data_IF_760555828040
#
_entry.id   IF_760555828040
#
_cell.length_a   1.000
_cell.length_b   1.000
_cell.length_c   1.000
_cell.angle_alpha   90.00
_cell.angle_beta   90.00
_cell.angle_gamma   90.00
#
_symmetry.space_group_name_H-M   'P 1'
#
loop_
_entity.id
_entity.type
_entity.pdbx_description
1 polymer ?
#
# COMPACT_ATOMS: atom_id res chain seq x y z
N UNK A 1 30.10 27.64 -17.42
CA UNK A 1 30.47 27.64 -16.06
C UNK A 1 30.21 26.71 -14.91
N UNK A 2 31.44 26.04 -14.43
CA UNK A 2 31.78 25.73 -13.73
C UNK A 2 30.56 24.28 -13.55
N UNK A 3 31.19 23.02 -13.56
CA UNK A 3 31.15 21.73 -13.27
C UNK A 3 30.93 21.71 -11.73
N UNK A 4 30.04 22.08 -10.45
CA UNK A 4 30.03 21.49 -8.92
C UNK A 4 30.20 19.88 -9.21
N UNK A 5 31.24 19.31 -9.26
CA UNK A 5 31.45 17.91 -8.68
C UNK A 5 31.82 17.73 -7.37
N UNK A 6 30.94 17.80 -6.61
CA UNK A 6 30.49 17.28 -4.98
C UNK A 6 31.72 16.15 -5.17
N UNK A 7 32.89 16.32 -4.19
CA UNK A 7 34.42 15.49 -4.17
C UNK A 7 33.13 14.39 -2.99
N UNK A 8 33.38 12.82 -3.02
CA UNK A 8 33.19 11.88 -1.75
C UNK A 8 31.77 11.65 -1.25
N UNK A 9 30.58 11.47 -2.17
CA UNK A 9 29.62 11.06 -1.99
C UNK A 9 30.36 9.37 -1.55
N UNK A 10 30.20 8.95 -0.71
CA UNK A 10 30.30 7.47 -0.02
C UNK A 10 29.22 6.75 -0.63
N UNK A 11 29.20 6.18 -1.37
CA UNK A 11 27.91 5.15 -1.61
C UNK A 11 28.06 3.87 -0.66
N UNK A 12 27.10 4.01 0.55
CA UNK A 12 27.18 2.98 1.27
C UNK A 12 25.77 2.11 0.93
N UNK A 13 26.69 1.07 0.62
CA UNK A 13 25.74 -0.12 0.06
C UNK A 13 25.26 -0.68 1.37
N UNK A 14 24.08 -1.10 1.74
CA UNK A 14 23.27 -1.07 2.66
C UNK A 14 23.40 -3.08 2.82
N UNK A 15 23.76 -3.93 2.88
CA UNK A 15 23.34 -5.11 2.77
C UNK A 15 21.99 -5.06 4.22
N UNK A 16 21.05 -4.93 3.85
CA UNK A 16 20.13 -5.00 5.08
C UNK A 16 20.28 -7.01 5.90
N UNK A 17 20.11 -6.83 7.08
CA UNK A 17 20.16 -8.50 7.76
C UNK A 17 19.42 -9.14 7.69
N UNK A 18 19.48 -10.23 7.39
CA UNK A 18 18.69 -11.57 6.53
C UNK A 18 17.59 -11.19 7.68
N UNK A 19 17.16 -10.94 8.85
CA UNK A 19 16.23 -10.95 9.69
C UNK A 19 15.66 -9.33 10.13
N UNK A 20 14.27 -8.95 8.97
CA UNK A 20 14.30 -7.54 9.45
C UNK A 20 12.68 -7.83 10.24
N UNK A 21 12.99 -6.36 11.26
CA UNK A 21 11.98 -6.01 12.14
C UNK A 21 11.12 -5.32 10.92
N UNK A 22 10.29 -5.28 10.33
CA UNK A 22 9.36 -4.77 9.29
C UNK A 22 8.09 -4.11 10.12
N UNK A 23 7.34 -2.97 9.97
CA UNK A 23 5.96 -2.42 10.20
C UNK A 23 5.44 -2.55 9.15
N UNK A 24 4.21 -2.72 9.19
CA UNK A 24 3.16 -3.33 8.05
C UNK A 24 1.73 -1.94 8.12
N UNK A 25 1.56 -0.75 7.96
CA UNK A 25 0.44 -0.20 7.96
C UNK A 25 -0.89 -1.12 7.60
N UNK A 26 -2.36 -0.86 8.21
CA UNK A 26 -3.44 -1.69 8.01
C UNK A 26 -3.57 -3.34 7.82
N UNK A 27 -3.00 -3.57 9.03
CA UNK A 27 -2.63 -5.18 9.18
C UNK A 27 -4.06 -6.56 9.13
N UNK A 28 -4.87 -5.79 8.58
CA UNK A 28 -6.54 -6.49 8.64
C UNK A 28 -6.33 -6.81 7.33
N UNK A 29 -5.60 -5.79 6.43
CA UNK A 29 -6.47 -5.65 4.48
C UNK A 29 -6.10 -6.99 4.28
N UNK A 30 -6.70 -6.88 2.80
CA UNK A 30 -6.40 -8.63 2.19
C UNK A 30 -5.12 -8.53 1.68
N UNK A 31 -4.82 -7.46 1.41
CA UNK A 31 -2.95 -7.82 0.47
C UNK A 31 -2.32 -7.93 1.98
N UNK A 32 -2.26 -6.93 2.88
CA UNK A 32 -1.24 -7.00 4.42
C UNK A 32 -1.70 -8.30 5.22
N UNK A 33 -2.64 -9.03 5.10
CA UNK A 33 -2.41 -10.48 5.96
C UNK A 33 -1.33 -11.21 5.06
N UNK A 34 -2.21 -11.43 3.78
CA UNK A 34 -1.08 -12.29 3.01
C UNK A 34 0.47 -12.27 3.10
N UNK A 35 0.47 -10.67 2.72
CA UNK A 35 2.22 -10.42 3.32
C UNK A 35 2.79 -10.11 4.87
N UNK A 36 2.06 -10.10 5.47
CA UNK A 36 2.60 -10.56 7.05
C UNK A 36 3.02 -11.92 7.19
N UNK A 37 1.80 -13.25 6.13
CA UNK A 37 1.82 -14.43 6.58
C UNK A 37 3.21 -14.81 6.10
N UNK A 38 3.37 -14.16 4.62
CA UNK A 38 4.77 -14.50 3.90
C UNK A 38 5.71 -13.90 4.72
N UNK A 39 5.69 -12.68 5.58
CA UNK A 39 7.53 -12.06 6.38
C UNK A 39 7.51 -12.81 7.37
N UNK A 40 6.75 -13.33 7.91
CA UNK A 40 6.70 -14.16 9.03
C UNK A 40 7.37 -15.59 8.82
N UNK A 41 6.87 -16.37 7.08
CA UNK A 41 7.42 -17.52 7.28
C UNK A 41 8.78 -17.36 6.51
N UNK A 42 9.67 -16.45 6.33
CA UNK A 42 10.24 -15.71 6.25
C UNK A 42 11.41 -15.54 7.30
N UNK A 43 11.08 -15.29 8.42
CA UNK A 43 11.65 -15.44 9.86
C UNK A 43 11.81 -13.70 10.29
N UNK A 44 11.21 -12.86 9.47
CA UNK A 44 10.77 -11.47 9.70
C UNK A 44 10.18 -11.38 11.64
N UNK A 45 10.19 -10.26 12.13
CA UNK A 45 9.59 -10.32 13.44
C UNK A 45 8.95 -8.63 12.40
N UNK A 46 7.27 -9.27 12.49
CA UNK A 46 6.21 -7.76 12.02
C UNK A 46 5.66 -7.30 12.82
N UNK A 47 5.93 -6.04 12.85
CA UNK A 47 4.85 -4.64 13.53
C UNK A 47 3.33 -4.46 13.02
N UNK A 48 2.60 -4.73 13.11
CA UNK A 48 1.38 -4.10 12.10
C UNK A 48 0.35 -3.36 12.74
N UNK A 49 0.02 -2.21 12.07
CA UNK A 49 -0.83 -1.39 12.88
C UNK A 49 -2.51 -1.76 12.44
N UNK A 50 -3.30 -1.36 13.62
CA UNK A 50 -4.87 -1.74 13.21
C UNK A 50 -6.09 -0.91 13.88
N UNK A 51 -6.64 -1.04 13.90
CA UNK A 51 -7.75 0.59 14.17
C UNK A 51 -8.39 0.40 15.40
N UNK A 52 -8.18 -1.16 16.08
CA UNK A 52 -8.59 -1.43 17.34
C UNK A 52 -8.12 -2.52 18.34
N UNK A 53 -8.09 -2.76 18.74
CA UNK A 53 -7.29 -3.70 20.45
C UNK A 53 -7.69 -5.40 19.94
N UNK A 54 -8.81 -5.04 19.58
CA UNK A 54 -9.65 -6.49 19.13
C UNK A 54 -9.56 -6.88 17.67
N UNK A 55 -9.15 -5.66 16.77
CA UNK A 55 -8.79 -6.73 15.10
C UNK A 55 -6.81 -6.95 15.14
N UNK A 56 -6.48 -6.68 16.62
CA UNK A 56 -5.22 -6.69 16.70
C UNK A 56 -4.92 -7.68 17.46
N UNK A 57 -6.01 -8.06 18.67
CA UNK A 57 -5.78 -9.67 19.09
C UNK A 57 -6.14 -10.79 18.44
N UNK A 58 -7.51 -10.23 17.32
CA UNK A 58 -7.65 -11.00 16.33
C UNK A 58 -7.06 -12.01 15.26
N UNK A 59 -5.82 -10.60 14.99
CA UNK A 59 -4.86 -10.83 14.08
C UNK A 59 -3.75 -11.42 14.48
N UNK A 60 -3.47 -11.29 15.61
CA UNK A 60 -2.62 -11.79 16.62
C UNK A 60 -2.26 -13.39 16.90
N UNK A 61 -3.92 -13.74 17.45
CA UNK A 61 -4.62 -15.22 17.07
C UNK A 61 -3.97 -15.80 15.84
N UNK A 62 -4.55 -15.20 14.87
CA UNK A 62 -4.90 -16.24 13.83
C UNK A 62 -2.95 -16.75 13.03
N UNK A 63 -1.82 -15.39 13.31
CA UNK A 63 -0.66 -15.77 13.02
C UNK A 63 -0.16 -16.59 13.63
N UNK A 64 -0.52 -16.64 15.25
CA UNK A 64 0.03 -17.39 16.45
C UNK A 64 1.28 -17.48 16.35
N UNK A 65 2.11 -16.29 15.92
CA UNK A 65 3.84 -16.51 16.13
C UNK A 65 4.02 -14.96 16.91
N UNK A 66 5.09 -15.64 17.50
CA UNK A 66 5.85 -14.53 18.73
C UNK A 66 6.62 -13.46 17.93
N UNK A 67 6.68 -13.74 16.94
CA UNK A 67 7.32 -12.65 15.91
C UNK A 67 6.58 -11.54 15.40
N UNK A 68 4.67 -11.54 15.72
CA UNK A 68 3.87 -10.66 15.27
C UNK A 68 3.59 -9.84 16.35
N UNK A 69 3.44 -8.61 16.28
CA UNK A 69 2.87 -7.50 17.31
C UNK A 69 2.02 -6.92 16.35
N UNK A 70 1.49 -6.11 16.75
CA UNK A 70 0.86 -4.48 16.71
C UNK A 70 0.18 -3.50 17.37
N UNK A 71 0.07 -2.32 17.05
CA UNK A 71 0.47 -0.86 17.54
C UNK A 71 -0.99 -0.38 17.18
N UNK A 72 -2.05 0.09 17.67
CA UNK A 72 -3.08 1.13 17.92
C UNK A 72 -3.19 2.53 17.07
N UNK A 73 -3.65 2.63 15.53
CA UNK A 73 -3.55 3.30 14.80
C UNK A 73 -5.19 3.83 14.46
N UNK A 74 -5.93 4.17 14.95
CA UNK A 74 -7.26 4.17 15.06
C UNK A 74 -7.92 5.08 13.25
N UNK A 75 -7.04 6.15 12.87
CA UNK A 75 -6.83 6.71 11.96
C UNK A 75 -5.91 7.26 11.53
N UNK A 76 -5.43 7.30 10.23
CA UNK A 76 -3.93 6.98 9.52
C UNK A 76 -3.69 8.70 8.70
N UNK A 77 -5.01 9.44 8.57
CA UNK A 77 -5.02 10.57 7.76
C UNK A 77 -5.02 11.89 9.09
N UNK A 78 -4.96 11.40 10.39
CA UNK A 78 -4.61 11.92 11.39
C UNK A 78 -2.67 12.82 11.89
N UNK A 79 -2.33 14.01 11.67
CA UNK A 79 -1.02 14.31 12.09
C UNK A 79 -0.42 13.82 13.09
N UNK A 80 0.91 12.97 13.07
CA UNK A 80 1.25 11.75 14.41
C UNK A 80 0.77 10.81 15.00
N UNK A 81 -0.29 10.10 13.76
CA UNK A 81 -0.74 8.62 14.15
C UNK A 81 0.09 7.80 14.44
N UNK A 82 1.09 7.71 13.28
CA UNK A 82 2.25 7.06 13.83
C UNK A 82 3.64 6.90 15.04
N UNK A 83 3.36 8.65 15.30
CA UNK A 83 4.58 9.06 16.32
C UNK A 83 4.66 7.65 17.23
N UNK A 84 4.11 7.28 18.14
CA UNK A 84 4.33 6.18 19.45
C UNK A 84 4.51 5.31 18.67
N UNK A 85 3.77 4.40 17.78
CA UNK A 85 3.78 3.01 17.42
C UNK A 85 5.43 2.87 16.62
N UNK A 86 6.00 4.25 16.14
CA UNK A 86 7.55 3.50 15.53
C UNK A 86 8.50 4.31 16.68
N UNK A 87 8.00 5.57 17.53
CA UNK A 87 9.47 5.68 18.75
C UNK A 87 9.34 4.07 19.93
N UNK A 88 8.05 3.61 19.51
CA UNK A 88 8.13 2.15 20.59
C UNK A 88 9.17 1.02 19.81
N UNK A 89 9.02 0.38 18.40
CA UNK A 89 9.67 -0.16 17.72
C UNK A 89 10.97 0.60 17.17
N UNK A 90 12.10 1.09 17.64
CA UNK A 90 13.42 1.15 16.94
C UNK A 90 14.29 0.37 16.38
N UNK A 91 13.57 -1.26 16.42
CA UNK A 91 14.08 -1.94 15.82
C UNK A 91 13.70 -2.32 14.23
N UNK A 92 12.62 -1.85 13.64
CA UNK A 92 12.03 -1.50 12.30
C UNK A 92 13.02 -1.18 11.67
N UNK A 93 12.90 -1.88 10.26
CA UNK A 93 14.08 -1.20 9.25
C UNK A 93 13.45 -1.34 8.13
N UNK A 94 12.31 -1.55 7.92
CA UNK A 94 11.90 -1.30 6.80
C UNK A 94 9.96 -0.85 7.18
N UNK A 95 9.70 -0.10 5.97
CA UNK A 95 7.82 -0.12 6.76
C UNK A 95 6.86 -0.34 5.28
N UNK A 96 6.16 -0.88 5.44
CA UNK A 96 5.18 -1.04 4.04
C UNK A 96 3.96 -0.29 4.75
N UNK A 97 3.53 0.89 3.88
CA UNK A 97 2.44 1.49 4.27
C UNK A 97 1.19 0.77 3.00
N UNK A 98 0.16 -0.24 3.52
CA UNK A 98 -0.87 -0.59 2.56
C UNK A 98 -2.00 -0.86 3.31
N UNK A 99 -2.29 0.46 4.18
CA UNK A 99 -3.25 0.91 4.56
C UNK A 99 -3.89 2.18 3.31
N UNK A 100 -5.11 1.99 3.53
CA UNK A 100 -5.86 2.82 2.35
C UNK A 100 -6.70 3.13 2.10
N UNK A 101 -7.48 3.97 2.20
CA UNK A 101 -9.86 4.12 1.89
C UNK A 101 -9.61 3.46 0.71
N UNK A 102 -11.03 2.59 0.73
CA UNK A 102 -11.04 1.58 -0.27
C UNK A 102 -12.66 1.92 -0.33
N UNK A 103 -13.12 3.18 -0.86
CA UNK A 103 -14.58 3.72 -0.31
C UNK A 103 -15.27 3.56 -2.25
N UNK A 104 -15.67 3.05 -2.19
CA UNK A 104 -16.62 3.33 -4.00
C UNK A 104 -17.67 4.09 -3.55
N UNK A 105 -18.66 3.83 -2.72
CA UNK A 105 -20.00 4.57 -2.88
C UNK A 105 -19.81 5.81 -1.47
N UNK A 106 -19.99 6.95 -1.73
CA UNK A 106 -19.44 8.35 -1.19
C UNK A 106 -20.14 9.28 -1.97
N UNK A 107 -21.11 9.96 -1.17
CA UNK A 107 -21.68 11.04 -1.77
C UNK A 107 -21.16 12.66 -1.59
N UNK A 108 -19.81 12.11 -0.45
CA UNK A 108 -18.58 13.17 -0.59
C UNK A 108 -16.78 12.61 -0.73
N UNK A 109 -17.15 12.43 -1.78
CA UNK A 109 -15.63 12.28 -2.58
C UNK A 109 -14.65 12.96 -2.04
N UNK A 110 -14.56 14.52 -1.50
CA UNK A 110 -13.44 14.93 -1.21
C UNK A 110 -12.96 13.98 0.61
N UNK A 111 -13.99 14.41 1.00
CA UNK A 111 -13.58 14.24 2.87
C UNK A 111 -14.18 12.32 3.06
N UNK A 112 -14.16 11.87 2.39
CA UNK A 112 -14.29 10.07 2.83
C UNK A 112 -13.54 9.80 2.09
N UNK A 113 -12.86 10.29 0.71
CA UNK A 113 -11.79 9.00 -0.02
C UNK A 113 -10.16 10.17 -0.15
N UNK A 114 -10.70 11.15 -0.96
CA UNK A 114 -9.35 12.36 -1.16
C UNK A 114 -8.56 12.18 -0.34
N UNK A 115 -9.08 12.97 0.80
CA UNK A 115 -8.17 13.58 1.73
C UNK A 115 -7.60 12.44 2.52
N UNK A 116 -8.59 11.74 3.22
CA UNK A 116 -8.19 10.69 3.85
C UNK A 116 -7.02 9.32 3.25
N UNK A 117 -6.92 9.49 1.86
CA UNK A 117 -5.90 9.09 0.86
C UNK A 117 -5.02 9.73 0.96
N UNK A 118 -4.32 11.05 0.63
CA UNK A 118 -3.61 11.71 0.55
C UNK A 118 -3.16 12.13 1.78
N UNK A 119 -3.92 12.30 2.92
CA UNK A 119 -3.12 13.18 4.58
C UNK A 119 -2.75 11.49 5.17
N UNK A 120 -3.73 10.21 4.94
CA UNK A 120 -3.33 8.78 4.98
C UNK A 120 -2.05 8.59 4.88
N UNK A 121 -1.43 9.37 3.62
CA UNK A 121 -0.31 8.64 3.08
C UNK A 121 0.77 9.56 3.26
N UNK A 122 0.33 11.06 3.51
CA UNK A 122 1.20 12.05 3.89
C UNK A 122 2.08 12.09 5.37
N UNK A 123 1.03 11.83 6.58
CA UNK A 123 1.30 11.95 7.93
C UNK A 123 2.27 10.77 8.08
N UNK A 124 1.99 9.45 7.78
CA UNK A 124 3.05 8.82 8.19
C UNK A 124 4.72 8.49 7.63
N UNK A 125 4.51 9.25 5.96
CA UNK A 125 5.86 9.73 6.04
C UNK A 125 6.81 10.86 6.75
N UNK A 126 5.89 11.79 7.42
CA UNK A 126 6.43 12.55 8.09
C UNK A 126 6.83 11.85 9.55
N UNK A 127 6.11 11.36 9.94
CA UNK A 127 5.80 10.36 11.46
C UNK A 127 7.53 9.71 11.31
N UNK A 128 7.83 8.83 10.00
CA UNK A 128 8.83 8.35 9.86
C UNK A 128 10.15 9.05 9.83
N UNK A 129 10.10 10.25 8.70
CA UNK A 129 11.23 10.98 8.88
C UNK A 129 11.65 11.26 10.26
N UNK A 130 10.82 11.75 11.10
CA UNK A 130 10.95 12.21 12.53
C UNK A 130 11.33 11.67 13.40
N UNK A 131 10.89 10.35 13.73
CA UNK A 131 10.95 9.21 14.40
C UNK A 131 11.82 7.53 13.99
N UNK A 132 11.70 7.63 12.62
CA UNK A 132 12.23 6.61 12.32
C UNK A 132 13.41 6.11 11.31
N UNK A 133 14.55 6.72 11.81
CA UNK A 133 15.91 7.06 11.20
C UNK A 133 16.58 5.75 11.03
N UNK A 134 15.95 4.75 11.60
CA UNK A 134 16.84 2.95 11.09
C UNK A 134 16.08 2.36 10.01
N UNK A 135 15.03 3.24 9.56
CA UNK A 135 14.68 2.83 8.29
C UNK A 135 15.09 2.87 6.89
N UNK A 136 15.03 1.84 6.09
CA UNK A 136 15.90 2.18 5.36
C UNK A 136 15.06 1.81 3.79
N UNK A 137 14.04 1.67 3.77
CA UNK A 137 12.75 1.16 2.78
C UNK A 137 11.44 1.34 3.48
N UNK A 138 11.03 2.11 2.67
CA UNK A 138 9.39 2.47 2.52
C UNK A 138 8.94 1.61 1.25
N UNK A 139 7.97 0.79 1.00
CA UNK A 139 7.39 -0.42 0.51
C UNK A 139 5.70 0.50 0.23
N UNK A 140 5.35 1.02 -0.13
CA UNK A 140 3.99 1.32 -0.95
C UNK A 140 3.08 0.46 -2.14
N UNK A 141 1.69 0.72 -1.06
CA UNK A 141 1.38 -0.26 -2.13
C UNK A 141 0.17 0.72 -2.85
N UNK A 142 0.26 0.68 -4.27
CA UNK A 142 -0.31 1.70 -5.05
C UNK A 142 -1.42 1.19 -5.62
N UNK A 143 -1.86 1.35 -6.86
CA UNK A 143 -2.47 0.87 -7.75
C UNK A 143 -1.97 1.41 -9.51
N UNK A 144 -2.18 0.28 -9.93
CA UNK A 144 -2.17 0.76 -11.81
C UNK A 144 -2.84 1.97 -12.21
N UNK A 145 -4.01 1.96 -11.21
CA UNK A 145 -4.55 3.81 -12.28
C UNK A 145 -3.86 5.18 -11.73
N UNK A 146 -2.68 4.72 -10.73
CA UNK A 146 -2.31 5.92 -10.43
C UNK A 146 -0.98 6.12 -11.82
N UNK A 147 -0.82 5.15 -12.30
CA UNK A 147 -0.22 5.44 -13.89
C UNK A 147 -1.14 5.96 -15.03
N UNK A 148 -2.21 5.11 -15.12
CA UNK A 148 -2.63 5.33 -16.00
C UNK A 148 -4.42 4.95 -16.26
N UNK A 149 -5.32 6.01 -16.91
CA UNK A 149 -6.61 5.57 -16.78
C UNK A 149 -7.03 4.32 -17.76
N UNK A 150 -8.21 3.73 -17.15
CA UNK A 150 -9.13 2.93 -17.80
C UNK A 150 -8.95 3.15 -19.70
N UNK A 151 -9.30 3.50 -20.16
CA UNK A 151 -9.16 4.03 -21.45
C UNK A 151 -7.79 3.67 -21.86
N UNK A 152 -6.69 4.34 -21.01
CA UNK A 152 -5.72 4.09 -21.58
C UNK A 152 -5.09 2.52 -21.16
N UNK A 153 -5.49 2.34 -20.67
CA UNK A 153 -5.14 0.43 -20.48
C UNK A 153 -5.75 -0.40 -21.69
N UNK A 154 -7.07 0.06 -22.00
CA UNK A 154 -7.85 0.02 -23.00
C UNK A 154 -7.90 -0.24 -24.73
N UNK A 155 -6.86 0.78 -24.47
CA UNK A 155 -6.56 1.48 -26.10
C UNK A 155 -5.23 1.33 -26.77
N UNK A 156 -5.15 0.26 -27.68
CA UNK A 156 -3.86 -0.52 -28.03
C UNK A 156 -2.58 0.78 -28.65
N UNK A 157 -2.83 2.08 -28.64
CA UNK A 157 -1.97 2.76 -29.51
C UNK A 157 -1.02 3.10 -28.51
N UNK A 158 -1.51 2.78 -26.61
CA UNK A 158 -0.93 3.20 -26.13
C UNK A 158 -0.11 2.07 -25.35
N UNK A 159 1.39 2.08 -25.20
CA UNK A 159 2.56 1.54 -24.63
C UNK A 159 2.79 2.22 -23.43
N UNK A 160 2.15 1.71 -22.06
CA UNK A 160 2.11 1.86 -20.73
C UNK A 160 3.52 1.49 -19.90
N UNK A 161 4.61 1.95 -19.29
CA UNK A 161 5.16 1.98 -18.79
C UNK A 161 5.25 2.65 -17.59
N UNK A 162 6.41 2.06 -16.38
CA UNK A 162 6.55 2.86 -15.21
C UNK A 162 6.65 4.14 -15.31
N UNK A 163 7.24 4.43 -16.38
CA UNK A 163 7.43 6.52 -16.31
C UNK A 163 6.08 7.41 -16.83
N UNK A 164 4.99 6.31 -16.65
CA UNK A 164 3.52 6.77 -16.81
C UNK A 164 3.51 7.85 -15.63
N UNK A 165 2.45 8.60 -15.73
CA UNK A 165 1.37 9.45 -14.52
C UNK A 165 -0.14 9.33 -14.91
N UNK A 166 -0.91 9.42 -14.31
CA UNK A 166 -2.00 9.62 -14.57
C UNK A 166 -2.40 10.78 -14.18
N UNK A 167 -3.31 11.19 -15.44
CA UNK A 167 -3.11 13.31 -15.55
C UNK A 167 -4.68 13.47 -14.89
N UNK A 168 -5.31 12.34 -14.23
CA UNK A 168 -6.52 13.22 -13.82
C UNK A 168 -6.40 14.44 -13.00
N UNK A 169 -7.04 14.97 -13.06
CA UNK A 169 -7.28 16.09 -12.48
C UNK A 169 -8.23 16.35 -10.84
N UNK A 170 -7.81 17.28 -10.06
CA UNK A 170 -8.12 17.01 -8.73
C UNK A 170 -9.76 17.36 -8.55
N UNK A 171 -10.46 17.88 -9.33
CA UNK A 171 -12.02 18.28 -9.71
C UNK A 171 -12.41 17.24 -10.45
N UNK A 172 -11.56 16.48 -11.44
CA UNK A 172 -12.50 15.39 -12.11
C UNK A 172 -12.35 14.37 -11.11
N UNK A 173 -11.27 14.01 -10.46
CA UNK A 173 -11.14 13.17 -9.27
C UNK A 173 -12.80 13.73 -8.41
N UNK A 174 -13.21 14.48 -7.91
CA UNK A 174 -14.28 14.43 -6.97
C UNK A 174 -15.71 14.43 -8.05
N UNK A 175 -16.22 13.97 -9.03
CA UNK A 175 -17.13 13.83 -9.77
C UNK A 175 -17.45 12.35 -9.44
N UNK A 176 -17.73 11.24 -9.36
CA UNK A 176 -17.61 10.42 -8.21
C UNK A 176 -16.97 9.11 -7.78
N UNK A 177 -17.11 8.47 -7.56
CA UNK A 177 -16.68 7.66 -6.54
C UNK A 177 -15.54 6.72 -6.95
N UNK A 178 -15.93 6.24 -8.58
CA UNK A 178 -14.54 5.76 -9.47
C UNK A 178 -13.67 6.71 -9.57
N UNK A 179 -13.58 8.13 -10.44
CA UNK A 179 -13.07 9.00 -10.43
C UNK A 179 -12.46 9.25 -8.77
N UNK A 180 -12.87 9.31 -7.98
CA UNK A 180 -12.45 9.55 -6.35
C UNK A 180 -10.93 8.86 -6.05
N UNK A 181 -11.59 7.16 -6.22
CA UNK A 181 -10.71 6.43 -5.95
C UNK A 181 -9.40 5.97 -6.52
N UNK A 182 -9.50 6.86 -8.33
CA UNK A 182 -8.30 6.70 -8.74
C UNK A 182 -7.77 8.21 -8.59
N UNK A 183 -8.57 9.02 -8.46
CA UNK A 183 -7.52 10.44 -7.99
C UNK A 183 -7.00 10.34 -6.68
N UNK A 184 -7.58 9.36 -5.75
CA UNK A 184 -7.22 9.70 -4.54
C UNK A 184 -5.82 8.31 -4.38
N UNK A 185 -5.55 7.66 -5.08
CA UNK A 185 -4.54 6.64 -5.39
C UNK A 185 -3.58 7.00 -6.04
N UNK A 186 -3.67 8.50 -7.27
CA UNK A 186 -2.93 9.01 -7.77
C UNK A 186 -2.17 10.17 -7.12
N UNK A 187 -3.43 10.65 -6.14
CA UNK A 187 -2.55 12.00 -5.13
C UNK A 187 -1.56 11.63 -4.50
N UNK A 188 -2.45 10.22 -3.42
CA UNK A 188 -0.83 9.60 -3.01
C UNK A 188 -0.18 9.19 -3.27
N UNK A 189 0.13 8.54 -3.68
CA UNK A 189 1.35 8.29 -4.43
C UNK A 189 2.22 9.60 -5.46
N UNK A 190 1.55 10.71 -5.74
CA UNK A 190 2.33 11.83 -5.53
C UNK A 190 2.94 12.37 -4.56
N UNK A 191 2.26 12.43 -3.25
CA UNK A 191 2.57 12.67 -1.80
C UNK A 191 3.86 12.06 -1.53
N UNK A 192 3.68 10.97 -1.39
CA UNK A 192 4.99 9.80 -1.42
C UNK A 192 6.22 10.47 -2.41
N UNK A 193 6.13 10.94 -3.28
CA UNK A 193 7.46 11.46 -4.37
C UNK A 193 7.31 12.88 -3.69
N UNK A 194 6.78 13.79 -3.96
CA UNK A 194 6.88 14.74 -3.55
C UNK A 194 7.86 15.09 -2.21
N UNK A 195 6.94 14.15 -0.98
CA UNK A 195 8.06 13.94 -0.06
C UNK A 195 9.11 13.70 0.20
N UNK A 196 9.90 12.35 -0.86
CA UNK A 196 10.80 12.20 -1.10
C UNK A 196 11.71 13.33 -1.78
N UNK A 197 11.43 14.24 -3.23
CA UNK A 197 11.91 15.20 -3.16
C UNK A 197 12.28 16.59 -2.30
N UNK A 198 11.36 16.44 -1.82
CA UNK A 198 11.63 18.02 -0.85
C UNK A 198 11.75 17.83 0.41
N UNK A 199 11.96 16.52 1.03
CA UNK A 199 12.40 15.96 2.21
C UNK A 199 13.45 15.30 2.74
N UNK A 200 14.03 14.73 1.31
CA UNK A 200 15.57 14.24 1.40
C UNK A 200 15.50 13.20 2.34
N UNK A 201 14.53 12.07 2.36
CA UNK A 201 14.53 11.20 3.60
C UNK A 201 15.57 9.97 3.33
N UNK A 202 15.67 9.22 4.47
CA UNK A 202 17.04 8.01 4.65
C UNK A 202 16.41 6.97 4.43
N UNK A 203 15.60 6.55 4.03
CA UNK A 203 15.03 5.65 3.12
C UNK A 203 14.70 5.75 1.54
N UNK A 204 14.75 4.50 0.72
CA UNK A 204 14.63 4.00 -0.49
C UNK A 204 12.68 4.19 -0.40
N UNK A 205 12.04 4.39 -1.72
CA UNK A 205 11.26 4.34 -1.89
C UNK A 205 10.76 3.37 -3.22
N UNK A 206 9.69 2.31 -2.67
CA UNK A 206 9.51 1.40 -3.81
C UNK A 206 7.21 1.33 -4.13
N UNK A 207 6.67 1.45 -5.10
CA UNK A 207 5.70 1.26 -5.31
C UNK A 207 5.79 0.45 -6.06
N UNK A 208 4.59 -0.85 -4.91
CA UNK A 208 4.14 -2.03 -5.50
C UNK A 208 2.24 -1.78 -6.34
N UNK A 209 2.48 -1.71 -7.45
CA UNK A 209 0.88 -1.10 -8.28
C UNK A 209 0.06 -2.46 -8.90
N UNK A 210 -0.53 -3.03 -7.91
CA UNK A 210 -1.63 -3.72 -8.45
C UNK A 210 -2.29 -3.69 -9.17
N UNK A 211 -3.01 -4.81 -10.05
CA UNK A 211 -4.64 -4.19 -10.76
C UNK A 211 -5.41 -4.85 -9.90
N UNK A 212 -6.12 -5.52 -10.67
CA UNK A 212 -7.61 -6.14 -10.37
C UNK A 212 -7.36 -7.44 -9.41
N UNK A 213 -7.18 -7.29 -8.29
CA UNK A 213 -6.56 -8.27 -7.19
C UNK A 213 -7.46 -9.40 -6.63
N UNK A 214 -6.85 -10.42 -7.18
CA UNK A 214 -7.51 -11.83 -6.80
C UNK A 214 -7.47 -12.74 -5.63
N UNK A 215 -7.79 -14.06 -5.32
CA UNK A 215 -7.45 -15.15 -4.63
C UNK A 215 -8.50 -14.78 -3.22
N UNK A 216 -7.38 -15.88 -2.64
CA UNK A 216 -8.06 -16.35 -1.24
C UNK A 216 -8.14 -15.77 0.13
N UNK A 217 -8.01 -15.22 0.87
CA UNK A 217 -8.16 -14.81 1.88
C UNK A 217 -7.22 -15.67 3.09
N UNK A 218 -6.05 -14.92 3.31
CA UNK A 218 -5.39 -15.39 4.06
C UNK A 218 -5.30 -16.83 5.09
N UNK A 219 -6.78 -16.55 5.66
CA UNK A 219 -6.96 -17.47 6.53
C UNK A 219 -8.63 -17.43 6.42
N UNK A 220 -8.68 -18.76 6.80
CA UNK A 220 -10.40 -19.18 6.55
C UNK A 220 -11.12 -18.46 7.33
N UNK A 221 -10.93 -18.07 8.91
CA UNK A 221 -11.19 -17.77 9.44
C UNK A 221 -11.74 -16.26 9.45
N UNK A 222 -11.13 -15.50 8.08
CA UNK A 222 -11.91 -14.32 7.53
C UNK A 222 -12.27 -14.71 6.76
N UNK A 223 -13.12 -15.60 6.41
CA UNK A 223 -14.29 -15.69 4.88
C UNK A 223 -15.38 -15.28 5.84
N UNK A 224 -15.59 -14.18 5.31
CA UNK A 224 -17.15 -13.35 5.50
C UNK A 224 -18.06 -12.77 4.44
N UNK A 225 -19.27 -13.00 4.37
CA UNK A 225 -20.14 -12.84 3.67
C UNK A 225 -20.03 -11.64 3.14
N UNK A 226 -19.50 -11.03 3.65
CA UNK A 226 -18.97 -9.58 3.57
C UNK A 226 -17.49 -9.66 2.59
N UNK A 227 -17.91 -9.30 1.13
CA UNK A 227 -16.42 -9.66 0.65
C UNK A 227 -15.87 -8.24 0.30
N UNK A 228 -14.41 -8.18 -0.04
CA UNK A 228 -13.69 -7.30 -0.58
C UNK A 228 -14.19 -7.09 -1.85
N UNK A 229 -13.99 -5.67 -2.73
CA UNK A 229 -14.54 -5.56 -3.64
C UNK A 229 -14.17 -6.51 -4.95
N UNK A 230 -13.31 -7.22 -4.72
CA UNK A 230 -12.59 -7.67 -6.00
C UNK A 230 -13.31 -9.43 -5.24
N UNK A 231 -13.37 -9.53 -4.41
CA UNK A 231 -14.58 -11.16 -4.24
C UNK A 231 -15.81 -10.77 -4.47
N UNK A 232 -16.25 -9.95 -4.55
CA UNK A 232 -17.47 -9.16 -4.87
C UNK A 232 -17.90 -9.44 -6.54
N UNK A 233 -17.41 -8.83 -7.04
CA UNK A 233 -16.82 -9.14 -8.26
C UNK A 233 -16.83 -10.06 -8.87
N UNK A 234 -16.47 -10.80 -8.59
CA UNK A 234 -16.23 -12.87 -8.60
C UNK A 234 -17.17 -13.19 -8.30
N UNK A 235 -17.89 -12.96 -7.09
CA UNK A 235 -19.38 -13.56 -7.01
C UNK A 235 -20.52 -13.38 -7.58
N UNK A 236 -20.42 -12.00 -8.05
CA UNK A 236 -21.21 -11.41 -9.08
C UNK A 236 -21.32 -12.18 -10.16
N UNK A 237 -20.53 -12.84 -10.65
CA UNK A 237 -19.80 -13.97 -11.80
C UNK A 237 -20.23 -14.80 -11.58
N UNK A 238 -20.22 -15.57 -10.35
CA UNK A 238 -20.40 -16.74 -9.95
C UNK A 238 -22.07 -16.80 -9.99
N UNK A 239 -22.72 -15.77 -9.29
CA UNK A 239 -24.08 -15.82 -9.04
C UNK A 239 -24.90 -15.31 -10.48
N UNK A 240 -24.10 -15.78 -11.56
CA UNK A 240 -25.14 -14.77 -12.50
C UNK A 240 -26.14 -16.31 -13.14
N UNK A 241 -27.32 -16.22 -13.36
CA UNK A 241 -27.93 -17.17 -14.05
C UNK A 241 -27.86 -17.65 -15.61
N UNK A 242 -28.25 -18.50 -15.77
CA UNK A 242 -27.93 -18.98 -17.26
C UNK A 242 -28.41 -18.03 -18.14
N UNK A 243 -29.93 -17.13 -17.86
CA UNK A 243 -30.35 -15.89 -18.57
C UNK A 243 -29.59 -14.48 -18.40
N UNK A 244 -29.26 -14.61 -17.76
CA UNK A 244 -28.15 -13.27 -17.21
C UNK A 244 -27.47 -12.61 -18.16
N UNK A 245 -27.06 -11.17 -18.48
CA UNK A 245 -25.86 -10.92 -19.24
C UNK A 245 -24.64 -11.12 -18.80
N UNK A 246 -23.73 -11.57 -19.48
CA UNK A 246 -22.26 -11.46 -18.87
C UNK A 246 -22.28 -9.91 -18.92
N UNK A 247 -21.00 -9.11 -17.45
CA UNK A 247 -21.28 -8.30 -17.64
C UNK A 247 -20.09 -7.83 -18.59
N UNK A 248 -20.39 -6.97 -19.29
CA UNK A 248 -19.39 -6.41 -20.13
C UNK A 248 -18.35 -5.19 -19.18
N UNK A 249 -17.18 -6.15 -18.58
CA UNK A 249 -15.74 -5.73 -18.10
C UNK A 249 -14.50 -6.40 -18.87
N UNK A 250 -13.42 -5.70 -19.03
CA UNK A 250 -12.39 -6.18 -18.87
C UNK A 250 -10.99 -5.36 -17.57
N UNK A 251 -10.78 -6.39 -17.17
CA UNK A 251 -8.93 -6.07 -16.09
C UNK A 251 -8.27 -6.79 -16.65
N UNK A 252 -7.19 -6.23 -16.08
CA UNK A 252 -5.98 -7.10 -15.46
C UNK A 252 -6.04 -7.72 -14.39
N UNK A 253 -5.80 -8.80 -13.80
CA UNK A 253 -6.45 -9.68 -12.73
C UNK A 253 -4.54 -9.75 -12.03
N UNK A 254 -4.09 -9.80 -10.48
CA UNK A 254 -3.42 -10.79 -10.30
C UNK A 254 -3.18 -11.10 -9.02
N UNK A 255 -3.13 -12.27 -8.45
CA UNK A 255 -3.12 -12.72 -7.58
C UNK A 255 -2.36 -12.40 -6.13
N UNK A 256 -3.05 -12.17 -5.09
CA UNK A 256 -2.98 -11.50 -4.07
C UNK A 256 -1.72 -12.19 -3.19
N UNK A 257 -1.39 -13.24 -3.40
CA UNK A 257 -0.24 -13.82 -2.97
C UNK A 257 1.03 -13.59 -4.12
N UNK A 258 1.18 -12.99 -5.14
CA UNK A 258 1.64 -12.86 -5.80
C UNK A 258 2.00 -11.11 -5.48
N UNK A 259 1.16 -10.35 -5.33
CA UNK A 259 1.23 -8.80 -4.77
C UNK A 259 2.40 -9.02 -3.51
N UNK A 260 1.79 -9.77 -2.54
CA UNK A 260 2.56 -10.06 -1.37
C UNK A 260 4.17 -10.48 -1.66
N UNK A 261 4.43 -11.48 -2.47
CA UNK A 261 5.68 -11.75 -3.04
C UNK A 261 6.07 -10.32 -3.82
N UNK A 262 5.27 -9.86 -4.62
CA UNK A 262 6.27 -8.68 -5.08
C UNK A 262 6.65 -6.95 -3.56
N UNK A 263 6.23 -7.84 -2.89
CA UNK A 263 6.30 -6.85 -1.60
C UNK A 263 7.53 -7.31 -1.00
N UNK A 264 7.36 -8.42 -0.76
CA UNK A 264 8.61 -8.86 -0.13
C UNK A 264 9.91 -9.05 -1.39
N UNK A 265 10.04 -9.16 -2.32
CA UNK A 265 10.69 -8.73 -3.46
C UNK A 265 11.48 -7.34 -3.87
N UNK A 266 10.46 -5.94 -2.80
CA UNK A 266 10.98 -5.05 -3.20
C UNK A 266 11.89 -4.76 -1.42
N UNK A 267 11.25 -5.39 -0.51
CA UNK A 267 12.14 -5.53 0.89
C UNK A 267 13.79 -6.29 0.62
N UNK A 268 13.44 -7.57 -0.40
CA UNK A 268 15.02 -8.13 -0.77
C UNK A 268 15.95 -7.42 -1.77
N UNK A 269 15.50 -6.53 -2.49
CA UNK A 269 16.63 -5.76 -3.29
C UNK A 269 17.25 -5.24 -2.58
N UNK A 270 17.99 -4.93 -2.66
CA UNK A 270 19.34 -4.11 -2.12
C UNK A 270 19.21 -2.44 -3.24
N UNK A 271 18.69 -1.97 -2.94
CA UNK A 271 18.41 -0.63 -4.01
C UNK A 271 20.00 0.24 -4.30
N UNK A 272 20.23 0.37 -5.43
CA UNK A 272 21.40 1.05 -6.01
C UNK A 272 20.33 2.41 -5.60
N UNK A 273 21.35 3.37 -4.82
CA UNK A 273 21.21 4.32 -4.83
C UNK A 273 21.36 5.71 -5.81
#
# INVERSE_FOLDING_TARGET
>A
MESICLPNTKIIWYVLPKYESVFVSGGTGFIAQHLIKLLLSKGCKVVASVRSKEKGEKLANNFGSNKFSFEIVDAIEKEGSFDEALKKHPEVTAFFHTASPVIFATDDVLNDLMLPAVDGTKYPLISLKKYAYQVRKLIVTSLRAAIASHEQYSNPNYIIDEKFYNNISWDDSLVNGLNGYYGSKTYAERAVWDFKRNEYPNFLVTMVMPTFTIGTRAFDSEVSPTLNVTAEYIYQLLSLKPTDKIPDSNDSMIDVRDIAKAHMAALEIEGRG
#
